data_IF_948094048700
#
_entry.id   IF_948094048700
#
_cell.length_a   1.000
_cell.length_b   1.000
_cell.length_c   1.000
_cell.angle_alpha   90.00
_cell.angle_beta   90.00
_cell.angle_gamma   90.00
#
_symmetry.space_group_name_H-M   'P 1'
#
loop_
_entity.id
_entity.type
_entity.pdbx_description
1 polymer ?
#
# COMPACT_ATOMS: atom_id res chain seq x y z
N UNK A 1 -30.02 8.34 -70.34
CA UNK A 1 -28.89 9.69 -71.21
C UNK A 1 -29.45 10.49 -70.84
N UNK A 2 -29.61 11.73 -69.37
CA UNK A 2 -29.89 12.68 -69.78
C UNK A 2 -29.26 13.73 -68.83
N UNK A 3 -28.62 14.41 -70.02
CA UNK A 3 -27.51 15.46 -69.40
C UNK A 3 -27.97 16.97 -68.87
N UNK A 4 -27.75 17.69 -67.88
CA UNK A 4 -27.45 18.97 -67.74
C UNK A 4 -26.52 19.60 -67.10
N UNK A 5 -26.02 20.23 -67.36
CA UNK A 5 -24.99 21.51 -67.70
C UNK A 5 -25.60 22.64 -67.00
N UNK A 6 -24.52 22.97 -66.07
CA UNK A 6 -24.50 24.54 -65.79
C UNK A 6 -23.28 24.59 -64.94
N UNK A 7 -22.63 26.21 -65.52
CA UNK A 7 -21.68 26.60 -65.01
C UNK A 7 -21.29 28.04 -63.76
N UNK A 8 -20.15 27.59 -62.85
CA UNK A 8 -19.67 29.02 -62.18
C UNK A 8 -19.88 30.54 -61.80
N UNK A 9 -19.46 30.82 -60.80
CA UNK A 9 -19.07 32.20 -60.52
C UNK A 9 -20.05 32.30 -58.66
N UNK A 10 -19.20 33.17 -57.50
CA UNK A 10 -18.04 34.10 -57.72
C UNK A 10 -17.30 33.78 -56.23
N UNK A 11 -16.35 34.73 -56.27
CA UNK A 11 -14.93 34.57 -55.51
C UNK A 11 -14.97 35.51 -54.29
N UNK A 12 -14.72 35.46 -53.35
CA UNK A 12 -14.21 37.27 -52.06
C UNK A 12 -13.02 36.34 -51.14
N UNK A 13 -11.92 37.41 -50.93
CA UNK A 13 -10.82 37.47 -50.53
C UNK A 13 -10.82 38.87 -49.48
N UNK A 14 -10.30 38.79 -48.44
CA UNK A 14 -9.55 39.62 -47.36
C UNK A 14 -10.04 40.01 -46.12
N UNK A 15 -9.36 39.58 -45.12
CA UNK A 15 -7.56 39.91 -44.63
C UNK A 15 -8.14 41.15 -43.93
N UNK A 16 -7.92 41.67 -42.65
CA UNK A 16 -6.89 42.14 -41.71
C UNK A 16 -6.89 42.46 -40.37
N UNK A 17 -5.89 43.18 -39.70
CA UNK A 17 -5.34 42.52 -38.36
C UNK A 17 -6.28 43.30 -37.01
N UNK A 18 -5.96 43.00 -36.03
CA UNK A 18 -6.09 43.85 -34.82
C UNK A 18 -5.17 42.72 -33.87
N UNK A 19 -4.20 43.72 -33.21
CA UNK A 19 -3.82 44.21 -32.42
C UNK A 19 -2.70 42.64 -31.78
N UNK A 20 -1.46 42.15 -31.37
CA UNK A 20 -0.88 42.10 -30.34
C UNK A 20 -0.85 42.78 -28.93
N UNK A 21 -1.37 42.46 -28.05
CA UNK A 21 -0.55 42.51 -27.08
C UNK A 21 -0.73 41.25 -25.61
N UNK A 22 0.34 40.77 -25.34
CA UNK A 22 1.07 40.91 -23.83
C UNK A 22 -0.31 40.12 -22.83
N UNK A 23 -0.68 38.81 -22.60
CA UNK A 23 -1.25 38.46 -21.18
C UNK A 23 -0.22 37.09 -20.80
N UNK A 24 0.63 36.57 -20.40
CA UNK A 24 0.82 35.62 -19.51
C UNK A 24 -0.47 34.61 -19.40
N UNK A 25 0.83 33.08 -19.09
CA UNK A 25 0.53 31.74 -18.71
C UNK A 25 -0.99 30.96 -19.00
N UNK A 26 -1.36 30.34 -19.57
CA UNK A 26 -1.28 28.81 -18.88
C UNK A 26 -1.04 27.37 -19.48
N UNK A 27 0.28 27.57 -19.82
CA UNK A 27 0.51 26.33 -19.83
C UNK A 27 -0.20 25.24 -18.70
N UNK A 28 -1.25 24.17 -19.92
CA UNK A 28 -1.66 23.47 -19.57
C UNK A 28 -1.13 22.23 -19.10
N UNK A 29 -0.17 22.17 -17.53
CA UNK A 29 0.26 21.05 -17.19
C UNK A 29 -0.70 20.46 -17.20
N UNK A 30 -0.93 19.34 -17.94
CA UNK A 30 -1.35 17.90 -17.49
C UNK A 30 -1.20 17.50 -16.40
N UNK A 31 -2.65 18.32 -15.25
CA UNK A 31 -2.06 17.92 -14.01
C UNK A 31 -1.96 16.00 -14.09
N UNK A 32 -1.06 15.27 -14.40
CA UNK A 32 -0.44 13.90 -13.91
C UNK A 32 -0.87 13.44 -12.34
N UNK A 33 -2.64 13.57 -11.93
CA UNK A 33 -3.19 13.36 -10.69
C UNK A 33 -4.45 12.82 -11.06
N UNK A 34 -4.65 12.00 -12.01
CA UNK A 34 -5.98 11.03 -12.49
C UNK A 34 -6.40 10.22 -11.10
N UNK A 35 -6.94 10.84 -10.17
CA UNK A 35 -7.40 10.09 -8.58
C UNK A 35 -7.90 8.81 -8.95
N UNK A 36 -7.37 7.47 -8.15
CA UNK A 36 -7.67 6.56 -9.07
C UNK A 36 -8.83 5.58 -8.52
N UNK A 37 -9.98 6.42 -7.89
CA UNK A 37 -11.01 5.89 -7.84
C UNK A 37 -11.88 4.82 -8.76
N UNK A 38 -11.18 4.12 -9.54
CA UNK A 38 -11.37 3.58 -10.86
C UNK A 38 -11.49 1.70 -10.00
N UNK A 39 -12.31 1.17 -10.04
CA UNK A 39 -12.61 -0.21 -9.87
C UNK A 39 -11.92 -0.79 -11.29
N UNK A 40 -10.13 -1.85 -10.99
CA UNK A 40 -9.85 -2.46 -11.58
C UNK A 40 -9.84 -3.88 -11.85
N UNK A 41 -9.69 -4.62 -12.79
CA UNK A 41 -9.29 -6.06 -12.29
C UNK A 41 -8.40 -6.75 -12.64
N UNK A 42 -8.45 -7.24 -11.09
CA UNK A 42 -7.20 -7.80 -10.58
C UNK A 42 -7.38 -9.35 -11.33
N UNK A 43 -8.05 -9.93 -11.08
CA UNK A 43 -8.25 -11.30 -11.82
C UNK A 43 -9.34 -11.88 -12.21
N UNK A 44 -9.44 -13.06 -12.50
CA UNK A 44 -10.49 -13.90 -13.04
C UNK A 44 -10.63 -15.33 -12.62
N UNK A 45 -11.55 -16.28 -12.61
CA UNK A 45 -11.17 -17.77 -11.92
C UNK A 45 -12.34 -18.59 -12.63
N UNK A 46 -12.32 -19.39 -12.93
CA UNK A 46 -13.19 -20.43 -13.16
C UNK A 46 -14.11 -21.13 -12.45
N UNK A 47 -14.91 -21.71 -11.61
CA UNK A 47 -14.79 -22.73 -10.73
C UNK A 47 -15.02 -24.28 -10.94
N UNK A 48 -13.85 -24.86 -10.44
CA UNK A 48 -13.58 -26.28 -11.18
C UNK A 48 -14.42 -27.20 -11.08
N UNK A 49 -15.14 -27.17 -9.14
CA UNK A 49 -16.25 -28.19 -8.99
C UNK A 49 -15.11 -28.93 -8.58
N UNK A 50 -14.56 -29.24 -8.68
CA UNK A 50 -13.56 -30.73 -7.81
C UNK A 50 -12.70 -30.42 -6.52
N UNK A 51 -12.68 -29.27 -6.18
CA UNK A 51 -12.27 -29.03 -5.18
C UNK A 51 -13.56 -28.14 -4.08
N UNK A 52 -13.84 -28.01 -2.58
CA UNK A 52 -14.36 -27.12 -2.28
C UNK A 52 -13.31 -25.72 -2.18
N UNK A 53 -12.48 -25.80 -2.64
CA UNK A 53 -11.55 -24.86 -2.84
C UNK A 53 -11.45 -24.32 -4.15
N UNK A 54 -10.96 -23.34 -4.91
CA UNK A 54 -10.16 -22.70 -5.76
C UNK A 54 -9.15 -21.68 -5.54
N UNK A 55 -8.02 -21.60 -5.85
CA UNK A 55 -7.15 -20.68 -6.12
C UNK A 55 -7.27 -19.35 -7.22
N UNK A 56 -7.53 -18.46 -7.25
CA UNK A 56 -7.61 -17.27 -7.99
C UNK A 56 -6.01 -16.86 -8.02
N UNK A 57 -5.30 -17.18 -9.09
CA UNK A 57 -3.91 -16.71 -9.20
C UNK A 57 -4.07 -15.31 -9.46
N UNK A 58 -3.75 -14.42 -8.59
CA UNK A 58 -4.06 -12.65 -9.35
C UNK A 58 -3.02 -12.78 -10.65
N UNK A 59 -2.98 -12.37 -11.63
CA UNK A 59 -2.52 -12.21 -13.00
C UNK A 59 -2.38 -10.41 -12.90
N UNK A 60 -0.60 -10.35 -12.29
CA UNK A 60 -0.09 -9.11 -12.09
C UNK A 60 0.16 -8.23 -11.26
N UNK A 61 1.03 -7.82 -10.93
CA UNK A 61 1.41 -6.73 -9.85
C UNK A 61 0.49 -4.92 -9.69
N UNK A 62 -0.89 -5.01 -9.88
CA UNK A 62 -1.50 -4.00 -10.48
C UNK A 62 -1.61 -3.02 -9.42
N UNK A 63 -1.10 -2.69 -8.36
CA UNK A 63 -0.50 -1.73 -7.11
C UNK A 63 -1.23 -2.30 -6.02
N UNK A 64 -1.56 -0.88 -4.99
CA UNK A 64 -1.82 -1.11 -3.75
C UNK A 64 -3.48 -1.08 -3.70
N UNK A 65 -4.58 -1.55 -2.98
CA UNK A 65 -6.02 -1.33 -2.89
C UNK A 65 -6.27 -1.47 -1.69
N UNK A 66 -7.49 -0.56 -1.15
CA UNK A 66 -8.32 -0.43 0.03
C UNK A 66 -9.49 -1.31 0.12
N UNK A 67 -10.03 -1.53 -1.31
CA UNK A 67 -11.08 -2.13 -1.02
C UNK A 67 -11.32 -3.64 -2.26
N UNK A 68 -11.71 -4.17 -2.38
CA UNK A 68 -12.17 -5.51 -3.43
C UNK A 68 -13.50 -5.60 -2.94
N UNK A 69 -14.12 -6.10 -4.33
CA UNK A 69 -15.63 -6.98 -4.97
C UNK A 69 -15.17 -8.39 -5.69
N UNK A 70 -16.28 -8.66 -5.71
CA UNK A 70 -16.00 -10.16 -6.65
C UNK A 70 -17.63 -10.07 -7.16
N UNK A 71 -17.31 -10.11 -8.37
CA UNK A 71 -18.12 -10.30 -9.60
C UNK A 71 -18.49 -11.57 -10.02
N UNK A 72 -19.61 -12.44 -9.86
CA UNK A 72 -20.07 -13.82 -10.51
C UNK A 72 -20.76 -13.80 -11.78
N UNK A 73 -20.22 -14.76 -12.91
CA UNK A 73 -20.39 -14.23 -14.18
C UNK A 73 -21.11 -16.14 -14.45
N UNK A 74 -21.52 -15.94 -15.62
CA UNK A 74 -22.04 -17.32 -16.21
C UNK A 74 -22.49 -18.08 -15.52
N UNK A 75 -22.39 -18.47 -14.08
CA UNK A 75 -23.67 -18.82 -13.45
C UNK A 75 -23.85 -18.77 -12.06
N UNK A 76 -24.88 -18.99 -11.16
CA UNK A 76 -25.40 -19.05 -9.86
C UNK A 76 -23.61 -19.52 -9.13
N UNK A 77 -23.19 -18.91 -8.05
CA UNK A 77 -22.74 -19.23 -7.04
C UNK A 77 -23.14 -19.00 -5.50
N UNK A 78 -22.36 -20.09 -4.45
CA UNK A 78 -23.07 -20.17 -3.10
C UNK A 78 -21.89 -20.09 -2.51
N UNK A 79 -21.52 -18.74 -2.29
CA UNK A 79 -19.41 -18.72 -1.66
C UNK A 79 -19.89 -18.23 -0.55
N UNK A 80 -19.10 -18.85 0.55
CA UNK A 80 -18.90 -19.15 1.94
C UNK A 80 -18.17 -17.93 2.50
N UNK A 81 -16.97 -17.87 1.92
CA UNK A 81 -15.78 -17.05 2.64
C UNK A 81 -14.65 -16.80 1.51
N UNK A 82 -14.05 -15.78 1.55
CA UNK A 82 -12.92 -15.31 0.93
C UNK A 82 -11.81 -15.12 1.95
N UNK A 83 -10.51 -15.82 1.85
CA UNK A 83 -9.30 -15.25 1.96
C UNK A 83 -8.28 -14.66 1.83
N UNK A 84 -8.36 -13.42 1.54
CA UNK A 84 -7.50 -12.76 1.11
C UNK A 84 -5.95 -12.86 1.54
N UNK A 85 -5.18 -12.84 0.72
CA UNK A 85 -3.60 -12.95 1.13
C UNK A 85 -2.94 -11.93 0.84
N UNK A 86 -2.30 -11.18 1.38
CA UNK A 86 -1.54 -10.01 1.26
C UNK A 86 -0.02 -9.99 1.07
N UNK A 87 0.50 -8.96 0.07
CA UNK A 87 1.67 -9.04 0.30
C UNK A 87 2.48 -9.18 1.32
N UNK A 88 2.25 -8.95 2.08
CA UNK A 88 2.89 -9.01 3.40
C UNK A 88 2.93 -10.50 4.17
N UNK A 89 2.40 -10.95 3.82
CA UNK A 89 1.68 -12.44 4.49
C UNK A 89 0.66 -13.09 5.52
N UNK A 90 0.18 -11.66 6.13
CA UNK A 90 -0.90 -11.53 6.66
C UNK A 90 -2.12 -12.11 5.64
N UNK A 91 -3.51 -12.56 6.62
CA UNK A 91 -4.66 -12.70 6.07
C UNK A 91 -5.72 -11.94 6.52
N UNK A 92 -6.56 -11.68 5.76
CA UNK A 92 -8.17 -11.08 5.99
C UNK A 92 -9.00 -12.27 5.55
N UNK A 93 -9.98 -12.88 6.61
CA UNK A 93 -10.91 -13.10 6.05
C UNK A 93 -12.01 -12.74 6.25
N UNK A 94 -13.15 -13.07 5.00
CA UNK A 94 -14.48 -12.11 4.73
C UNK A 94 -15.03 -12.96 4.11
N UNK A 95 -16.60 -13.26 5.45
CA UNK A 95 -17.23 -14.04 5.39
C UNK A 95 -18.53 -13.37 4.39
N UNK A 96 -18.50 -14.06 3.13
CA UNK A 96 -19.60 -13.42 2.65
C UNK A 96 -20.79 -14.46 2.42
N UNK A 97 -21.05 -15.68 3.25
CA UNK A 97 -22.01 -16.27 3.13
C UNK A 97 -23.33 -15.92 2.57
N UNK A 98 -23.36 -16.03 1.20
CA UNK A 98 -24.51 -15.52 0.00
C UNK A 98 -24.19 -16.46 -1.14
N UNK A 99 -25.34 -16.50 -1.68
CA UNK A 99 -25.95 -17.13 -2.84
C UNK A 99 -26.09 -16.21 -3.43
N UNK A 100 -24.72 -16.16 -4.97
CA UNK A 100 -24.88 -15.02 -6.30
C UNK A 100 -25.11 -15.74 -6.84
N UNK A 101 -26.55 -14.67 -7.70
CA UNK A 101 -26.79 -15.11 -9.18
C UNK A 101 -25.93 -14.30 -9.84
N UNK A 102 -26.24 -14.89 -11.22
CA UNK A 102 -25.10 -14.89 -12.52
C UNK A 102 -25.04 -13.00 -12.74
N UNK A 103 -24.75 -12.62 -12.81
CA UNK A 103 -23.62 -11.01 -12.57
C UNK A 103 -23.92 -10.21 -11.55
N UNK A 104 -24.05 -10.95 -9.93
CA UNK A 104 -24.16 -10.50 -9.32
C UNK A 104 -22.63 -10.12 -8.45
N UNK A 105 -22.66 -8.95 -7.97
CA UNK A 105 -21.77 -8.44 -7.08
C UNK A 105 -21.37 -8.79 -5.73
N UNK A 106 -20.65 -8.86 -4.92
CA UNK A 106 -20.35 -8.73 -3.45
C UNK A 106 -20.55 -7.09 -2.87
N UNK A 107 -21.30 -6.82 -1.89
CA UNK A 107 -20.93 -5.90 -1.46
C UNK A 107 -19.44 -5.20 -1.50
N UNK A 108 -18.88 -4.15 -1.06
CA UNK A 108 -17.23 -3.38 -0.73
C UNK A 108 -16.93 -3.72 0.31
N UNK A 109 -15.72 -4.54 -0.12
CA UNK A 109 -15.17 -5.74 1.11
C UNK A 109 -13.73 -4.36 1.21
N UNK A 110 -13.83 -3.50 2.69
CA UNK A 110 -12.64 -2.84 3.17
C UNK A 110 -12.17 -3.80 3.93
N UNK A 111 -10.44 -4.02 3.03
CA UNK A 111 -9.23 -4.01 3.59
C UNK A 111 -8.72 -3.57 4.52
N UNK A 112 -8.48 -4.26 5.58
CA UNK A 112 -8.09 -3.92 7.22
C UNK A 112 -6.58 -2.98 6.77
N UNK A 113 -7.00 -2.00 7.61
CA UNK A 113 -5.79 -1.06 7.15
C UNK A 113 -5.49 0.00 6.22
N UNK A 114 -4.43 0.62 5.63
CA UNK A 114 -4.60 1.40 4.45
C UNK A 114 -4.65 0.59 3.24
N UNK A 115 -3.62 1.24 2.38
CA UNK A 115 -3.39 0.58 0.74
C UNK A 115 -3.11 -0.80 1.10
N UNK A 116 -3.20 -1.73 0.58
CA UNK A 116 -2.58 -3.33 0.75
C UNK A 116 -2.46 -3.99 -0.87
N UNK A 117 -0.72 -4.31 -0.91
CA UNK A 117 -0.87 -5.18 -1.93
C UNK A 117 -1.83 -6.64 -1.97
N UNK A 118 -1.89 -7.18 -2.56
CA UNK A 118 -2.70 -8.13 -2.92
C UNK A 118 -1.99 -9.41 -3.63
N UNK A 119 -1.28 -10.69 -2.46
CA UNK A 119 -0.81 -11.73 -3.09
C UNK A 119 -1.41 -12.66 -3.81
N UNK A 120 -2.57 -13.53 -3.03
CA UNK A 120 -3.97 -13.98 -3.66
C UNK A 120 -5.21 -13.81 -3.09
N UNK A 121 -5.81 -14.44 -3.15
CA UNK A 121 -7.62 -14.35 -2.80
C UNK A 121 -7.62 -15.98 -2.81
N UNK A 122 -8.15 -16.81 -2.20
CA UNK A 122 -8.59 -18.33 -1.96
C UNK A 122 -10.43 -17.62 -1.80
N UNK A 123 -11.02 -18.54 -2.43
CA UNK A 123 -12.28 -18.72 -2.28
C UNK A 123 -12.61 -20.32 -2.04
N UNK A 124 -13.73 -19.62 -1.00
CA UNK A 124 -14.37 -20.88 -0.71
C UNK A 124 -16.29 -21.00 -0.65
N UNK A 125 -16.75 -22.03 -1.51
CA UNK A 125 -17.76 -21.87 -1.86
C UNK A 125 -18.71 -23.09 -1.53
N UNK A 126 -19.94 -23.89 -2.11
CA UNK A 126 -20.22 -24.86 -1.88
C UNK A 126 -20.12 -25.22 -3.78
N UNK A 127 -19.68 -26.45 -3.91
CA UNK A 127 -20.37 -27.51 -4.97
C UNK A 127 -21.64 -27.38 -5.24
N UNK A 128 -21.81 -26.38 -6.46
CA UNK A 128 -23.33 -27.00 -7.08
C UNK A 128 -23.42 -27.49 -8.58
N UNK A 129 -24.32 -27.85 -8.76
CA UNK A 129 -24.34 -28.86 -9.97
C UNK A 129 -24.59 -27.61 -10.89
N UNK A 130 -23.43 -27.58 -11.40
CA UNK A 130 -23.36 -27.05 -12.74
C UNK A 130 -22.84 -27.11 -14.13
N UNK A 131 -23.96 -28.30 -14.30
CA UNK A 131 -23.84 -29.04 -15.81
C UNK A 131 -23.39 -28.89 -17.00
N UNK A 132 -23.44 -27.56 -17.24
CA UNK A 132 -23.23 -26.85 -18.44
C UNK A 132 -22.39 -25.76 -18.37
N UNK A 133 -22.53 -24.59 -17.86
CA UNK A 133 -21.97 -23.51 -17.90
C UNK A 133 -20.90 -23.17 -16.14
N UNK A 134 -19.69 -23.65 -15.77
CA UNK A 134 -19.33 -23.27 -14.29
C UNK A 134 -19.21 -22.11 -14.40
N UNK A 135 -19.46 -21.58 -13.34
CA UNK A 135 -19.69 -20.06 -12.02
C UNK A 135 -18.10 -19.25 -12.66
N UNK A 136 -18.08 -18.50 -13.09
CA UNK A 136 -17.04 -17.24 -13.51
C UNK A 136 -16.73 -16.57 -12.41
N UNK A 137 -15.73 -15.96 -11.58
CA UNK A 137 -15.63 -15.08 -10.14
C UNK A 137 -14.46 -13.95 -10.74
N UNK A 138 -15.13 -12.69 -11.10
CA UNK A 138 -13.40 -11.79 -11.55
C UNK A 138 -13.28 -11.28 -9.84
N UNK A 139 -12.40 -11.11 -9.76
CA UNK A 139 -12.48 -10.35 -8.56
C UNK A 139 -11.39 -8.93 -9.29
N UNK A 140 -12.07 -7.48 -8.53
CA UNK A 140 -11.52 -6.26 -8.70
C UNK A 140 -11.44 -5.56 -7.26
N UNK A 141 -10.75 -4.81 -7.88
CA UNK A 141 -10.01 -3.68 -6.58
C UNK A 141 -9.74 -2.17 -7.07
N UNK A 142 -10.11 -1.28 -5.93
CA UNK A 142 -10.26 -0.18 -5.93
C UNK A 142 -9.26 0.47 -4.99
N UNK A 143 -8.34 1.56 -5.05
CA UNK A 143 -7.38 2.75 -4.62
C UNK A 143 -8.30 3.79 -4.47
N UNK A 144 -9.52 3.95 -3.36
CA UNK A 144 -10.07 5.24 -3.13
C UNK A 144 -8.79 6.27 -2.20
N UNK A 145 -8.73 7.27 -2.95
CA UNK A 145 -8.44 8.59 -2.46
C UNK A 145 -9.27 9.25 -1.61
N UNK A 146 -8.90 9.00 0.00
CA UNK A 146 -9.95 9.45 0.73
C UNK A 146 -10.61 10.76 0.14
N UNK A 147 -11.58 11.28 0.11
CA UNK A 147 -12.28 12.31 0.15
C UNK A 147 -13.62 12.06 0.76
N UNK A 148 -13.30 13.68 1.31
CA UNK A 148 -14.70 13.47 2.77
C UNK A 148 -14.69 13.29 3.96
N UNK A 149 -13.83 14.10 4.56
CA UNK A 149 -12.62 14.40 5.88
C UNK A 149 -12.07 13.02 6.16
N UNK A 150 -10.84 13.36 5.94
CA UNK A 150 -10.08 12.72 6.00
C UNK A 150 -9.46 12.79 7.64
N UNK A 151 -9.51 11.63 8.27
CA UNK A 151 -8.68 11.65 9.54
C UNK A 151 -7.18 11.67 8.79
N UNK A 152 -6.87 12.71 8.75
CA UNK A 152 -5.46 13.14 8.51
C UNK A 152 -4.10 12.08 9.81
N UNK A 153 -3.79 11.19 9.11
CA UNK A 153 -2.87 10.54 9.22
C UNK A 153 -2.00 10.56 8.22
N UNK A 154 -1.45 10.99 7.91
CA UNK A 154 0.08 11.48 7.54
C UNK A 154 0.97 10.84 8.30
N UNK A 155 1.39 9.35 8.06
CA UNK A 155 2.39 8.82 8.69
C UNK A 155 3.32 9.33 9.35
N UNK A 156 2.57 10.16 10.36
CA UNK A 156 3.38 11.17 11.95
C UNK A 156 4.35 10.02 12.62
N UNK A 157 5.95 10.28 12.55
CA UNK A 157 6.54 9.43 13.11
C UNK A 157 6.39 9.90 14.47
N UNK A 158 6.13 8.54 15.00
CA UNK A 158 5.64 8.45 16.48
C UNK A 158 6.51 7.45 17.18
N UNK A 159 7.34 8.05 18.36
CA UNK A 159 8.06 7.66 19.86
C UNK A 159 7.48 6.45 20.05
N UNK A 160 8.82 5.46 19.56
CA UNK A 160 8.44 3.78 20.05
C UNK A 160 9.12 3.58 21.42
N UNK A 161 10.35 3.97 21.84
CA UNK A 161 10.47 3.96 22.98
C UNK A 161 11.84 4.62 23.21
N UNK A 162 12.84 4.78 23.82
CA UNK A 162 13.75 5.32 24.59
C UNK A 162 14.51 4.64 25.46
N UNK A 163 15.95 4.70 24.95
CA UNK A 163 16.85 3.82 25.97
C UNK A 163 18.16 5.18 26.46
N UNK A 164 18.11 5.13 27.68
CA UNK A 164 20.20 5.65 27.85
C UNK A 164 20.77 4.42 27.60
N UNK A 165 22.18 4.87 27.23
CA UNK A 165 23.30 4.11 26.73
C UNK A 165 23.66 3.94 27.74
N UNK A 166 24.10 2.90 28.40
CA UNK A 166 24.96 2.62 29.59
C UNK A 166 25.84 2.47 29.41
N UNK A 167 26.86 1.78 28.27
CA UNK A 167 28.09 1.80 27.91
C UNK A 167 28.62 0.98 28.46
N UNK A 168 28.13 -0.14 29.92
CA UNK A 168 29.20 -1.33 30.19
C UNK A 168 29.03 -2.37 28.89
N UNK A 169 28.08 -2.61 27.94
CA UNK A 169 28.38 -3.33 27.38
C UNK A 169 28.74 -2.18 25.75
N UNK A 170 28.49 -3.26 24.67
CA UNK A 170 28.66 -2.79 23.12
C UNK A 170 27.15 -2.64 22.86
N UNK A 171 26.14 -3.07 23.45
CA UNK A 171 24.72 -3.01 22.96
C UNK A 171 23.68 -2.35 23.95
N UNK A 172 22.75 -1.50 23.84
CA UNK A 172 21.82 -1.70 24.56
C UNK A 172 20.15 -2.07 23.64
N UNK A 173 19.58 -2.09 24.56
CA UNK A 173 17.97 -2.48 23.90
C UNK A 173 17.05 -1.26 24.07
N UNK A 174 16.39 -1.10 23.26
CA UNK A 174 15.27 -0.24 23.01
C UNK A 174 13.80 -1.53 23.09
N UNK A 175 12.99 -1.06 24.03
CA UNK A 175 11.67 -2.02 24.17
C UNK A 175 10.67 -1.04 23.57
N UNK A 176 10.13 -1.47 22.11
CA UNK A 176 8.65 -0.71 21.72
C UNK A 176 7.77 -0.75 22.49
N UNK A 177 7.08 0.30 23.55
CA UNK A 177 6.22 0.25 24.22
C UNK A 177 5.00 1.13 23.53
N UNK A 178 4.87 0.69 22.18
CA UNK A 178 4.02 1.94 21.74
C UNK A 178 2.79 1.09 21.49
N UNK A 179 1.98 1.00 21.98
CA UNK A 179 0.43 0.19 22.06
C UNK A 179 0.14 -0.18 21.02
N UNK A 180 0.23 -1.44 20.41
CA UNK A 180 -0.61 -2.17 19.50
C UNK A 180 -0.36 -1.47 18.05
N UNK A 181 1.23 -0.62 17.36
CA UNK A 181 1.19 -0.31 16.11
C UNK A 181 1.84 -1.54 14.85
N UNK A 182 1.69 -1.13 13.47
CA UNK A 182 2.42 -2.19 12.87
C UNK A 182 3.21 -0.55 12.26
N UNK A 183 4.07 -1.43 11.96
CA UNK A 183 5.18 0.15 11.51
C UNK A 183 6.04 -0.30 9.78
N UNK A 184 6.39 0.62 8.83
CA UNK A 184 6.81 0.13 7.65
C UNK A 184 8.08 0.72 7.70
N UNK A 185 8.36 1.99 8.47
CA UNK A 185 9.78 2.35 8.92
C UNK A 185 10.12 3.16 10.35
N UNK A 186 11.92 2.76 10.37
CA UNK A 186 11.90 3.15 11.56
C UNK A 186 13.32 4.47 11.35
N UNK A 187 13.48 5.39 12.37
CA UNK A 187 14.22 6.12 12.41
C UNK A 187 14.88 6.20 14.06
N UNK A 188 15.75 6.61 14.06
CA UNK A 188 16.66 6.74 15.35
C UNK A 188 16.96 8.52 15.77
N UNK A 189 16.75 8.61 16.62
CA UNK A 189 17.21 10.28 17.15
C UNK A 189 17.93 9.76 18.05
N UNK A 190 19.47 10.42 18.18
CA UNK A 190 20.02 10.48 19.23
C UNK A 190 20.00 11.79 19.84
N UNK A 191 20.43 12.03 21.26
CA UNK A 191 19.91 13.06 22.45
C UNK A 191 20.80 12.87 23.10
N UNK A 192 21.54 14.42 23.76
CA UNK A 192 22.57 14.64 24.81
C UNK A 192 23.78 14.47 24.22
N UNK A 193 24.45 13.42 23.55
CA UNK A 193 25.61 13.27 23.61
C UNK A 193 26.02 12.25 22.42
N UNK A 194 27.40 12.74 21.91
CA UNK A 194 27.56 11.99 20.47
C UNK A 194 27.63 10.91 20.71
N UNK A 195 27.71 9.61 19.95
CA UNK A 195 27.50 8.35 19.73
C UNK A 195 27.64 7.60 18.08
N UNK A 196 28.75 6.92 18.23
CA UNK A 196 28.99 5.66 17.08
C UNK A 196 28.29 4.30 16.81
N UNK A 197 27.39 4.49 16.13
CA UNK A 197 26.79 3.33 16.18
C UNK A 197 26.96 2.58 14.68
N UNK A 198 27.32 1.33 15.10
CA UNK A 198 27.67 0.06 14.05
C UNK A 198 26.16 -0.51 13.05
N UNK A 199 25.30 -0.96 13.80
CA UNK A 199 24.22 -1.75 13.08
C UNK A 199 23.20 -1.64 14.29
N UNK A 200 21.77 -2.10 14.01
CA UNK A 200 20.85 -2.39 14.68
C UNK A 200 20.51 -3.40 13.98
N UNK A 201 19.79 -4.36 14.85
CA UNK A 201 18.73 -5.64 14.77
C UNK A 201 17.42 -5.44 15.48
N UNK A 202 16.56 -4.97 14.19
CA UNK A 202 15.26 -5.10 14.62
C UNK A 202 14.45 -6.49 14.64
N UNK A 203 14.11 -6.82 15.88
CA UNK A 203 13.22 -8.05 16.17
C UNK A 203 11.81 -7.54 15.93
N UNK A 204 11.12 -8.62 15.29
CA UNK A 204 9.60 -8.36 14.96
C UNK A 204 8.69 -9.19 15.66
N UNK A 205 7.37 -8.93 15.80
CA UNK A 205 6.34 -9.39 16.65
C UNK A 205 6.26 -11.34 15.91
N UNK A 206 6.40 -11.32 14.54
CA UNK A 206 6.63 -12.78 14.25
C UNK A 206 7.84 -13.75 14.40
N UNK A 207 8.59 -13.19 15.21
CA UNK A 207 10.22 -13.49 15.68
C UNK A 207 11.21 -13.60 14.95
N UNK A 208 10.78 -13.07 13.63
CA UNK A 208 12.13 -12.42 12.35
C UNK A 208 12.79 -11.47 13.41
N UNK A 209 14.01 -10.94 12.08
CA UNK A 209 15.33 -10.17 12.45
C UNK A 209 15.42 -9.43 11.06
N UNK A 210 15.74 -8.21 11.41
CA UNK A 210 16.31 -7.34 10.51
C UNK A 210 17.44 -6.97 10.55
N UNK A 211 18.56 -7.45 10.41
CA UNK A 211 20.28 -6.33 10.25
C UNK A 211 20.05 -5.11 9.83
N UNK A 212 20.34 -4.32 9.85
CA UNK A 212 20.40 -2.57 9.65
C UNK A 212 21.92 -2.46 9.95
N UNK A 213 22.96 -1.91 8.69
CA UNK A 213 24.29 -1.20 9.10
C UNK A 213 23.87 -0.21 8.88
N UNK A 214 24.43 1.02 9.94
CA UNK A 214 24.53 2.56 10.11
C UNK A 214 25.49 2.73 10.09
N UNK A 215 26.55 2.91 10.38
CA UNK A 215 27.66 2.77 10.43
C UNK A 215 28.25 4.11 9.73
N UNK A 216 27.74 4.86 11.04
CA UNK A 216 27.76 6.44 11.47
C UNK A 216 27.81 6.79 12.77
N UNK A 217 28.99 7.95 12.74
CA UNK A 217 28.67 8.95 13.82
C UNK A 217 27.37 9.87 14.21
N UNK A 218 26.68 9.91 15.18
CA UNK A 218 25.46 10.74 15.18
C UNK A 218 25.91 11.66 16.18
N UNK A 219 26.02 12.75 15.61
CA UNK A 219 26.07 14.08 16.82
C UNK A 219 24.88 14.01 17.57
N UNK A 220 24.72 15.18 18.38
CA UNK A 220 23.50 15.35 19.48
C UNK A 220 22.82 16.02 18.55
N UNK A 221 21.46 15.64 18.75
CA UNK A 221 20.39 15.68 17.61
C UNK A 221 20.36 15.28 16.26
N UNK A 222 21.25 14.44 16.13
CA UNK A 222 21.14 13.76 14.81
C UNK A 222 20.24 13.06 14.77
N UNK A 223 19.25 12.81 13.64
CA UNK A 223 18.59 11.62 13.44
C UNK A 223 19.07 10.60 12.18
N UNK A 224 19.02 9.76 12.13
CA UNK A 224 19.66 8.92 11.22
C UNK A 224 18.46 8.95 9.77
N UNK A 225 18.79 8.94 8.73
CA UNK A 225 17.95 8.33 7.53
C UNK A 225 16.49 7.85 8.09
N UNK A 226 15.00 7.62 6.81
CA UNK A 226 14.48 6.25 7.31
C UNK A 226 15.22 5.34 6.99
N UNK A 227 14.66 4.22 8.11
CA UNK A 227 15.03 2.88 7.40
C UNK A 227 13.84 2.23 7.40
N UNK A 228 14.10 1.51 5.62
CA UNK A 228 12.60 0.23 5.66
C UNK A 228 12.85 -0.80 6.38
N UNK A 229 11.60 -1.24 7.07
CA UNK A 229 11.36 -2.47 6.95
C UNK A 229 11.35 -3.47 6.13
N UNK A 230 11.62 -4.91 6.79
CA UNK A 230 11.55 -5.83 5.58
C UNK A 230 9.93 -6.38 5.69
N UNK A 231 9.30 -6.74 4.91
CA UNK A 231 7.95 -6.59 5.33
C UNK A 231 7.00 -5.70 4.85
N UNK A 232 6.38 -5.36 4.57
CA UNK A 232 5.18 -4.28 4.48
C UNK A 232 4.40 -4.36 5.98
N UNK A 233 4.70 -3.17 6.95
CA UNK A 233 3.65 -3.44 8.03
C UNK A 233 3.80 -4.23 9.46
N UNK A 234 5.23 -3.90 9.69
CA UNK A 234 5.87 -4.86 10.75
C UNK A 234 5.57 -4.37 12.20
N UNK A 235 4.90 -5.48 13.30
CA UNK A 235 4.65 -5.46 14.77
C UNK A 235 6.59 -5.35 15.06
N UNK A 236 7.04 -4.08 15.79
CA UNK A 236 8.47 -4.34 16.65
C UNK A 236 8.00 -3.91 17.28
N UNK A 237 8.83 -5.46 18.18
CA UNK A 237 8.85 -5.88 19.53
C UNK A 237 9.91 -5.54 20.13
N UNK A 238 11.11 -4.93 19.74
CA UNK A 238 12.41 -4.18 20.15
C UNK A 238 13.19 -4.18 19.25
N UNK A 239 14.33 -2.97 19.56
CA UNK A 239 15.75 -3.17 18.87
C UNK A 239 16.38 -3.33 19.72
N UNK A 240 17.79 -3.85 19.18
CA UNK A 240 19.15 -3.80 19.33
C UNK A 240 20.24 -3.33 19.02
N UNK A 241 20.57 -1.83 19.11
CA UNK A 241 21.57 -1.28 18.85
C UNK A 241 23.15 -2.14 19.43
N UNK A 242 23.25 -1.54 18.04
CA UNK A 242 25.46 -1.84 18.72
C UNK A 242 26.26 -0.24 18.72
N UNK A 243 27.03 -0.17 19.12
CA UNK A 243 27.42 1.09 19.31
C UNK A 243 29.33 0.83 19.72
N UNK A 244 29.66 1.73 19.32
CA UNK A 244 31.17 1.75 20.09
C UNK A 244 31.54 2.08 21.54
N UNK A 245 32.01 1.75 22.15
CA UNK A 245 32.07 2.35 23.80
C UNK A 245 32.72 3.77 23.20
N UNK A 246 32.52 4.95 23.93
CA UNK A 246 32.77 6.08 24.67
C UNK A 246 33.03 6.52 25.83
N UNK A 247 33.99 7.35 26.04
CA UNK A 247 33.88 8.33 26.97
C UNK A 247 33.14 9.49 27.14
N UNK A 248 31.81 9.49 27.70
CA UNK A 248 30.72 10.85 27.05
C UNK A 248 31.14 11.90 28.41
N UNK A 249 31.84 13.06 28.58
CA UNK A 249 32.44 13.29 29.76
C UNK A 249 31.30 14.03 30.25
N UNK A 250 30.13 14.58 29.65
CA UNK A 250 29.24 15.05 30.70
C UNK A 250 27.50 14.32 31.00
N UNK A 251 27.11 13.61 29.88
CA UNK A 251 25.46 13.18 29.68
C UNK A 251 25.63 11.21 28.89
N UNK A 252 25.58 11.01 29.49
CA UNK A 252 25.44 9.45 28.47
C UNK A 252 24.39 9.48 27.34
N UNK A 253 24.69 9.38 26.19
CA UNK A 253 23.67 9.14 24.81
C UNK A 253 21.99 8.56 25.29
N UNK A 254 21.27 9.47 24.89
CA UNK A 254 19.90 8.03 24.51
C UNK A 254 19.42 8.21 22.94
N UNK A 255 18.66 8.01 22.72
CA UNK A 255 18.74 6.52 21.79
C UNK A 255 17.15 6.66 21.61
N UNK A 256 16.43 7.73 20.82
CA UNK A 256 15.10 7.50 20.82
C UNK A 256 14.36 7.07 19.37
N UNK A 257 13.89 5.67 19.27
CA UNK A 257 13.41 4.88 18.26
C UNK A 257 11.74 5.28 18.09
N UNK A 258 11.85 6.12 16.48
CA UNK A 258 10.55 6.70 16.35
C UNK A 258 10.65 5.77 15.01
N UNK A 259 8.57 5.62 14.77
CA UNK A 259 8.40 4.06 13.37
C UNK A 259 6.76 5.58 12.75
N UNK A 260 6.87 5.13 11.85
CA UNK A 260 5.73 5.32 10.58
C UNK A 260 4.94 4.38 10.31
#
# INVERSE_FOLDING_TARGET
MNNKTIFKTIILVTILLFCKSFSLLASSTEDTSKKNDKWILLGITTVKGSLDRDEVKITGSKGMFTHLKIKVRNASLEMKKMVVYFGNGSTQDVWLKNRFSKGQESREIDLKGDKRLIKKVVFLYKKGNWSNKAPIVALIGQNKSSNNNPPKLVGKWKLLGITTVKGSVDRDEVRVTASKGMFTHLKIKVRNSSLEMKKMIVHFGDGSKQDVWLKNRFSKGQESRAIDLKGNKRIVKKVIFWYKKGSWSNKAPIVALIGK
#
